data_IF_078846107803
#
_entry.id   IF_078846107803
#
_cell.length_a   1.000
_cell.length_b   1.000
_cell.length_c   1.000
_cell.angle_alpha   90.00
_cell.angle_beta   90.00
_cell.angle_gamma   90.00
#
_symmetry.space_group_name_H-M   'P 1'
#
loop_
_entity.id
_entity.type
_entity.pdbx_description
1 polymer ?
#
# COMPACT_ATOMS: atom_id res chain seq x y z
N UNK A 1 33.70 -18.71 49.00
CA UNK A 1 33.69 -18.22 47.35
C UNK A 1 32.38 -18.75 46.73
N UNK A 2 31.25 -18.42 46.32
CA UNK A 2 30.06 -18.57 45.84
C UNK A 2 29.08 -18.23 45.40
N UNK A 3 29.05 -16.67 45.69
CA UNK A 3 28.36 -15.62 45.63
C UNK A 3 28.66 -14.45 44.35
N UNK A 4 29.51 -14.85 43.57
CA UNK A 4 29.77 -14.62 42.11
C UNK A 4 29.34 -15.01 41.30
N UNK A 5 28.80 -16.22 41.11
CA UNK A 5 28.40 -17.02 40.04
C UNK A 5 27.03 -16.47 39.58
N UNK A 6 26.61 -15.99 40.39
CA UNK A 6 24.67 -15.74 40.42
C UNK A 6 24.33 -14.16 39.77
N UNK A 7 25.58 -13.39 39.92
CA UNK A 7 25.38 -11.79 39.41
C UNK A 7 25.85 -12.05 37.87
N UNK A 8 26.25 -12.85 37.44
CA UNK A 8 26.28 -12.95 36.40
C UNK A 8 25.23 -13.62 35.27
N UNK A 9 24.02 -14.58 36.12
CA UNK A 9 23.33 -14.87 35.29
C UNK A 9 21.60 -13.97 35.32
N UNK A 10 21.67 -12.94 35.84
CA UNK A 10 20.65 -12.27 36.07
C UNK A 10 20.16 -11.00 35.00
N UNK A 11 21.60 -10.46 34.38
CA UNK A 11 21.97 -9.36 33.50
C UNK A 11 20.88 -9.72 32.57
N UNK A 12 21.03 -10.77 31.97
CA UNK A 12 21.01 -11.12 30.57
C UNK A 12 19.24 -11.84 29.87
N UNK A 13 18.51 -10.50 30.27
CA UNK A 13 17.04 -10.17 30.11
C UNK A 13 16.61 -9.38 29.96
N UNK A 14 17.21 -8.67 29.43
CA UNK A 14 16.83 -7.22 28.78
C UNK A 14 15.96 -7.96 27.58
N UNK A 15 14.86 -7.52 27.07
CA UNK A 15 13.95 -7.39 26.33
C UNK A 15 14.62 -6.20 24.63
N UNK A 16 15.44 -7.04 24.23
CA UNK A 16 15.55 -5.86 23.17
C UNK A 16 14.34 -5.52 22.38
N UNK A 17 13.51 -4.60 22.86
CA UNK A 17 12.49 -3.87 21.98
C UNK A 17 13.15 -3.34 20.72
N UNK A 18 12.45 -4.39 19.93
CA UNK A 18 12.81 -4.13 17.89
C UNK A 18 12.13 -2.54 17.77
N UNK A 19 13.44 -1.61 18.12
CA UNK A 19 12.66 -0.22 17.70
C UNK A 19 12.74 -0.18 16.15
N UNK A 20 11.55 -0.58 16.08
CA UNK A 20 11.12 -0.30 14.20
C UNK A 20 11.19 1.49 14.16
N UNK A 21 12.30 1.86 13.53
CA UNK A 21 12.72 3.59 13.34
C UNK A 21 11.82 4.17 12.12
N UNK A 22 10.57 4.58 13.25
CA UNK A 22 9.54 5.77 12.23
C UNK A 22 10.15 7.18 12.04
N UNK A 23 10.35 7.41 11.09
CA UNK A 23 10.59 8.52 9.89
C UNK A 23 9.65 9.18 9.52
N UNK A 24 9.97 10.43 9.36
CA UNK A 24 8.85 11.24 8.80
C UNK A 24 9.34 12.18 7.62
N UNK A 25 8.36 12.08 7.03
CA UNK A 25 8.61 12.78 5.19
C UNK A 25 7.45 13.44 4.77
N UNK A 26 7.98 13.82 3.31
CA UNK A 26 6.63 14.30 2.50
C UNK A 26 6.79 13.47 1.19
N UNK A 27 5.23 12.99 0.88
CA UNK A 27 5.43 12.49 -0.70
C UNK A 27 5.14 13.35 -1.86
N UNK A 28 6.39 13.22 -2.45
CA UNK A 28 6.60 14.07 -3.71
C UNK A 28 6.01 13.03 -4.93
N UNK A 29 5.60 11.61 -5.00
CA UNK A 29 5.21 10.82 -6.46
C UNK A 29 4.64 9.79 -6.09
N UNK A 30 3.40 9.37 -6.76
CA UNK A 30 2.70 8.31 -6.61
C UNK A 30 2.98 7.94 -8.09
N UNK A 31 3.56 6.45 -7.75
CA UNK A 31 3.93 5.64 -9.12
C UNK A 31 2.77 4.54 -9.15
N UNK A 32 1.96 3.95 -8.33
CA UNK A 32 1.26 3.04 -8.41
C UNK A 32 0.13 3.26 -7.00
N UNK A 33 -1.24 2.87 -7.05
CA UNK A 33 -1.85 3.00 -6.12
C UNK A 33 -1.11 1.81 -4.29
N UNK A 34 -0.13 1.28 -5.07
CA UNK A 34 0.70 0.76 -3.75
C UNK A 34 2.14 0.89 -3.83
N UNK A 35 2.65 2.48 -4.81
CA UNK A 35 4.01 1.99 -4.51
C UNK A 35 3.81 4.32 -4.57
N UNK A 36 4.80 4.62 -4.05
CA UNK A 36 5.07 6.03 -3.70
C UNK A 36 6.28 6.16 -3.53
N UNK A 37 6.49 7.70 -3.54
CA UNK A 37 8.21 8.32 -2.95
C UNK A 37 7.79 9.35 -2.10
N UNK A 38 8.65 9.36 -0.98
CA UNK A 38 8.68 10.35 -0.01
C UNK A 38 9.89 10.60 0.01
N UNK A 39 10.23 12.31 0.02
CA UNK A 39 11.15 12.87 0.33
C UNK A 39 11.42 13.20 1.94
N UNK A 40 12.65 12.65 2.22
CA UNK A 40 13.22 12.71 3.77
C UNK A 40 14.36 13.62 3.66
N UNK A 41 14.61 14.61 4.50
CA UNK A 41 15.51 15.71 3.91
C UNK A 41 15.37 15.85 2.54
N UNK A 42 17.18 15.16 2.04
CA UNK A 42 17.46 15.73 0.89
C UNK A 42 17.56 13.91 0.02
N UNK A 43 16.97 13.22 0.77
CA UNK A 43 16.84 11.86 -0.08
C UNK A 43 15.27 11.11 -0.83
N UNK A 44 15.53 10.84 -1.97
CA UNK A 44 14.26 10.39 -2.38
C UNK A 44 14.06 8.87 -1.70
N UNK A 45 13.34 8.08 -0.86
CA UNK A 45 13.02 6.75 -0.69
C UNK A 45 11.47 6.31 -1.26
N UNK A 46 11.67 5.69 -2.03
CA UNK A 46 10.64 4.70 -3.13
C UNK A 46 9.94 3.62 -2.12
N UNK A 47 9.12 3.64 -2.12
CA UNK A 47 8.25 2.90 -1.02
C UNK A 47 7.03 2.03 -2.18
N UNK A 48 7.26 0.81 -1.57
CA UNK A 48 6.41 -0.52 -2.04
C UNK A 48 5.51 -0.73 -0.41
N UNK A 49 3.83 -0.20 -0.27
CA UNK A 49 3.18 -0.19 0.48
C UNK A 49 2.95 -1.79 1.29
N UNK A 50 3.49 -2.28 2.70
CA UNK A 50 3.70 -3.52 2.92
C UNK A 50 2.58 -3.97 2.77
N UNK A 51 2.46 -5.57 2.42
CA UNK A 51 1.31 -6.54 2.64
C UNK A 51 0.11 -5.96 1.39
N UNK A 52 0.33 -5.43 0.49
CA UNK A 52 -1.15 -5.18 -0.91
C UNK A 52 -0.30 -5.36 -2.36
N UNK A 53 -0.87 -5.37 -3.09
CA UNK A 53 -0.74 -4.60 -4.43
C UNK A 53 -1.97 -3.72 -5.16
N UNK A 54 -1.45 -2.99 -5.99
CA UNK A 54 -2.38 -2.29 -6.77
C UNK A 54 -2.40 -2.65 -8.29
N UNK A 55 -3.12 -2.21 -9.42
CA UNK A 55 -3.25 -2.85 -10.51
C UNK A 55 -1.88 -2.11 -11.11
N UNK A 56 -1.11 -2.26 -11.86
CA UNK A 56 -0.05 -2.05 -13.09
C UNK A 56 -0.83 -1.29 -13.95
N UNK A 57 0.18 -0.27 -14.92
CA UNK A 57 0.02 0.51 -15.51
C UNK A 57 -0.85 -0.06 -17.02
N UNK A 58 -0.71 -1.47 -17.57
CA UNK A 58 -1.03 -1.67 -18.33
C UNK A 58 -2.35 -2.72 -17.95
N UNK A 59 -2.71 -2.22 -16.47
CA UNK A 59 -4.16 -3.26 -16.12
C UNK A 59 -5.05 -1.77 -15.66
N UNK A 60 -6.31 -2.66 -16.22
CA UNK A 60 -7.38 -1.95 -15.77
C UNK A 60 -7.72 -1.01 -14.21
N UNK A 61 -7.97 -0.31 -14.09
CA UNK A 61 -8.29 0.56 -12.55
C UNK A 61 -6.69 1.49 -12.38
N UNK A 62 -5.96 1.27 -12.88
CA UNK A 62 -4.42 1.23 -12.36
C UNK A 62 -4.59 3.12 -12.54
N UNK A 63 -5.64 3.94 -13.39
CA UNK A 63 -5.14 5.32 -12.85
C UNK A 63 -6.21 5.89 -11.49
N UNK A 64 -7.17 4.96 -11.47
CA UNK A 64 -8.32 5.20 -10.67
C UNK A 64 -7.37 4.73 -9.07
N UNK A 65 -6.61 3.67 -8.80
CA UNK A 65 -6.11 3.25 -7.80
C UNK A 65 -4.98 4.27 -7.58
N UNK A 66 -4.21 4.44 -8.28
CA UNK A 66 -2.89 5.66 -8.38
C UNK A 66 -3.68 7.26 -7.54
N UNK A 67 -4.80 7.46 -8.60
CA UNK A 67 -6.01 8.72 -7.60
C UNK A 67 -6.14 8.46 -6.32
N UNK A 68 -6.43 7.40 -6.11
CA UNK A 68 -7.12 7.52 -4.91
C UNK A 68 -5.50 7.66 -3.85
N UNK A 69 -4.43 7.13 -3.92
CA UNK A 69 -3.30 6.88 -3.04
C UNK A 69 -2.68 8.36 -3.37
N UNK A 70 -2.99 9.40 -4.11
CA UNK A 70 -2.53 10.51 -4.79
C UNK A 70 -3.25 11.67 -3.91
N UNK A 71 -4.60 11.50 -4.01
CA UNK A 71 -5.66 12.35 -2.70
C UNK A 71 -5.57 11.91 -1.34
N UNK A 72 -5.01 10.91 -1.08
CA UNK A 72 -5.08 10.23 0.46
C UNK A 72 -2.98 10.85 0.74
N UNK A 73 -2.10 10.86 0.36
CA UNK A 73 -1.12 10.94 0.49
C UNK A 73 0.05 12.21 -0.32
N UNK A 74 -0.78 12.70 -1.31
CA UNK A 74 0.21 13.20 -2.24
C UNK A 74 0.32 14.46 -1.92
N UNK A 75 1.69 15.23 -1.78
CA UNK A 75 1.90 16.62 -1.07
C UNK A 75 1.89 16.63 0.27
N UNK A 76 1.35 15.46 1.03
CA UNK A 76 1.03 15.67 2.57
C UNK A 76 2.44 14.95 3.40
N UNK A 77 2.32 15.58 4.70
CA UNK A 77 3.26 15.12 5.44
C UNK A 77 2.92 13.32 6.05
N UNK A 78 3.81 12.20 6.19
CA UNK A 78 3.91 11.53 6.19
C UNK A 78 4.65 10.49 7.51
N UNK A 79 4.12 9.41 8.01
CA UNK A 79 5.03 8.69 8.94
C UNK A 79 5.49 7.60 8.45
N UNK A 80 6.28 7.02 8.12
CA UNK A 80 7.27 5.87 7.35
C UNK A 80 8.14 4.63 8.48
N UNK A 81 7.61 3.37 8.62
CA UNK A 81 8.44 2.11 8.66
C UNK A 81 9.17 1.78 7.44
N UNK A 82 10.03 0.94 7.27
CA UNK A 82 10.26 0.25 6.54
C UNK A 82 10.86 -1.09 6.75
N UNK A 83 10.41 -2.10 6.59
CA UNK A 83 10.04 -3.32 6.99
C UNK A 83 11.03 -4.53 6.57
N UNK A 84 11.31 -4.09 4.93
CA UNK A 84 12.65 -4.96 4.13
C UNK A 84 12.95 -3.67 3.03
N UNK A 85 14.25 -3.46 3.08
CA UNK A 85 15.21 -2.45 2.35
C UNK A 85 15.28 -3.30 1.22
N UNK A 86 14.69 -2.36 -0.18
CA UNK A 86 15.22 -2.89 -1.15
C UNK A 86 15.93 -2.16 -2.39
N UNK A 87 16.19 -2.96 -3.79
CA UNK A 87 17.31 -1.90 -4.24
C UNK A 87 16.73 -1.00 -5.50
N UNK A 88 14.92 -1.14 -5.56
CA UNK A 88 14.20 -0.21 -6.53
C UNK A 88 13.03 0.55 -5.43
N UNK A 89 12.57 -0.10 -4.38
CA UNK A 89 11.37 -0.21 -4.14
C UNK A 89 11.51 -1.19 -2.37
N UNK A 90 11.74 -0.17 -1.52
CA UNK A 90 11.81 -0.42 0.01
C UNK A 90 10.07 -0.86 0.29
N UNK A 91 9.86 -2.22 1.16
CA UNK A 91 8.91 -2.48 1.93
C UNK A 91 8.59 -1.78 2.52
N UNK A 92 7.38 -0.96 2.98
CA UNK A 92 7.17 -0.38 4.35
C UNK A 92 5.69 0.16 4.40
N UNK A 93 5.86 0.41 5.52
CA UNK A 93 4.45 1.04 6.28
C UNK A 93 4.29 2.44 5.86
N UNK A 94 3.04 3.48 5.52
CA UNK A 94 2.91 4.49 5.09
C UNK A 94 1.78 4.71 6.09
N UNK A 95 1.90 5.52 6.68
CA UNK A 95 0.46 7.21 6.88
C UNK A 95 0.45 8.69 6.98
N UNK A 96 -0.68 8.89 6.22
CA UNK A 96 -0.77 9.67 5.46
C UNK A 96 -1.38 10.80 6.30
N UNK A 97 -0.75 11.92 6.93
CA UNK A 97 -1.38 12.88 7.86
C UNK A 97 -2.28 13.46 7.17
N UNK A 98 -3.94 13.79 8.08
CA UNK A 98 -4.58 14.33 8.18
C UNK A 98 -4.86 15.50 8.51
N UNK A 99 -6.04 16.08 8.50
CA UNK A 99 -6.36 17.61 9.57
C UNK A 99 -6.64 17.27 11.08
N UNK A 100 -6.19 17.98 11.66
CA UNK A 100 -6.36 17.51 13.19
C UNK A 100 -5.53 16.64 13.85
N UNK A 101 -4.49 16.50 13.24
CA UNK A 101 -2.99 15.99 13.27
C UNK A 101 -3.00 14.26 13.85
N UNK A 102 -4.66 13.90 12.66
CA UNK A 102 -4.92 12.54 12.33
C UNK A 102 -3.97 11.61 11.28
N UNK A 103 -3.72 10.55 11.49
CA UNK A 103 -3.04 9.87 10.13
C UNK A 103 -3.83 8.54 9.81
N UNK A 104 -3.66 8.19 8.52
CA UNK A 104 -4.39 7.14 8.25
C UNK A 104 -3.45 6.34 7.43
N UNK A 105 -3.43 5.46 7.27
CA UNK A 105 -2.67 3.70 6.97
C UNK A 105 -3.35 4.35 5.52
N UNK A 106 -1.92 4.40 4.91
CA UNK A 106 -2.31 4.25 3.13
C UNK A 106 -2.62 2.50 3.03
N UNK A 107 -2.41 1.53 3.14
CA UNK A 107 -2.27 0.86 2.56
C UNK A 107 -3.91 -0.16 2.88
N UNK A 108 -3.86 0.36 4.38
CA UNK A 108 -5.72 -0.11 4.64
C UNK A 108 -6.51 0.66 3.84
N UNK A 109 -6.70 2.05 3.68
CA UNK A 109 -7.08 3.11 2.66
C UNK A 109 -7.38 2.26 1.65
N UNK A 110 -6.19 1.70 0.98
CA UNK A 110 -6.30 1.32 -0.39
C UNK A 110 -7.07 0.08 -0.48
N UNK A 111 -7.23 -0.99 0.07
CA UNK A 111 -7.88 -2.01 0.13
C UNK A 111 -9.44 -1.80 0.66
N UNK A 112 -9.45 -0.42 1.22
CA UNK A 112 -10.63 -0.63 2.42
C UNK A 112 -11.79 0.05 0.53
N UNK A 113 -11.10 0.95 0.03
CA UNK A 113 -11.85 1.49 -1.36
C UNK A 113 -12.03 0.29 -2.19
N UNK A 114 -11.37 -0.90 -1.95
CA UNK A 114 -11.21 -1.71 -3.41
C UNK A 114 -10.10 -1.45 -4.20
N UNK A 115 -9.16 -0.32 -4.35
CA UNK A 115 -8.20 -0.07 -5.22
C UNK A 115 -6.99 -0.64 -4.98
N UNK A 116 -6.80 -1.65 -4.11
CA UNK A 116 -5.61 -2.24 -4.12
C UNK A 116 -6.17 -3.78 -3.42
N UNK A 117 -5.47 -5.29 -3.52
CA UNK A 117 -5.64 -5.94 -2.36
C UNK A 117 -4.42 -6.43 -1.73
N UNK A 118 -4.84 -7.55 -1.15
CA UNK A 118 -4.22 -8.45 -0.27
C UNK A 118 -2.73 -9.13 -0.69
N UNK A 119 -1.45 -9.30 -0.60
CA UNK A 119 -0.89 -10.21 -1.00
C UNK A 119 -0.98 -11.44 -0.33
N UNK A 120 -0.74 -12.84 -1.67
CA UNK A 120 -0.77 -13.67 -0.51
C UNK A 120 -0.69 -14.18 0.38
N UNK A 121 0.52 -13.81 0.86
CA UNK A 121 1.27 -14.06 1.92
C UNK A 121 1.18 -13.07 3.32
N UNK A 122 0.44 -12.00 3.20
CA UNK A 122 -0.05 -11.31 3.83
C UNK A 122 -0.90 -11.70 5.17
N UNK A 123 -0.72 -11.35 6.14
CA UNK A 123 -1.25 -11.83 7.53
C UNK A 123 -1.64 -11.14 8.60
N UNK A 124 -1.52 -9.95 8.23
CA UNK A 124 -1.89 -8.80 9.17
C UNK A 124 -3.78 -8.69 9.14
N UNK A 125 -4.06 -8.80 10.28
CA UNK A 125 -5.81 -8.78 10.82
C UNK A 125 -6.43 -8.36 10.57
N UNK A 126 -5.77 -6.62 10.10
CA UNK A 126 -6.46 -5.29 9.88
C UNK A 126 -6.85 -5.52 8.10
N UNK A 127 -5.84 -5.84 7.69
CA UNK A 127 -5.62 -5.98 5.77
C UNK A 127 -6.90 -7.18 6.17
N UNK A 128 -6.82 -8.38 6.51
CA UNK A 128 -7.75 -9.42 6.36
C UNK A 128 -9.47 -8.48 6.34
N UNK A 129 -10.05 -8.25 7.31
CA UNK A 129 -10.70 -7.76 8.14
C UNK A 129 -11.00 -6.47 6.17
N UNK A 130 -10.16 -5.87 6.67
CA UNK A 130 -9.91 -4.69 5.03
C UNK A 130 -11.13 -5.26 3.86
N UNK A 131 -10.21 -6.25 3.70
CA UNK A 131 -9.99 -6.59 2.15
C UNK A 131 -11.74 -7.62 2.28
N UNK A 132 -11.92 -8.19 3.26
CA UNK A 132 -13.31 -8.88 3.07
C UNK A 132 -14.36 -8.14 3.58
N UNK A 133 -14.34 -6.85 4.16
CA UNK A 133 -15.60 -5.98 4.00
C UNK A 133 -15.21 -5.01 2.29
N UNK A 134 -14.35 -5.33 1.85
CA UNK A 134 -14.47 -4.13 0.32
C UNK A 134 -14.50 -5.35 -0.33
N UNK A 135 -14.69 -6.59 -0.64
CA UNK A 135 -14.91 -7.84 -1.01
C UNK A 135 -16.82 -8.10 -0.70
N UNK A 136 -17.12 -8.15 -0.02
CA UNK A 136 -18.79 -7.99 1.06
C UNK A 136 -19.71 -6.55 0.25
N UNK A 137 -19.31 -5.89 -0.03
CA UNK A 137 -19.39 -4.53 -0.33
C UNK A 137 -19.47 -4.20 -2.02
N UNK A 138 -18.94 -4.92 -2.67
CA UNK A 138 -18.33 -5.50 -4.21
C UNK A 138 -17.84 -3.26 -4.54
N UNK A 139 -16.72 -3.13 -3.25
CA UNK A 139 -15.76 -1.99 -3.42
C UNK A 139 -14.90 -1.59 -4.81
N UNK A 140 -14.36 -0.89 -5.26
CA UNK A 140 -13.68 -0.37 -6.13
C UNK A 140 -13.45 -1.81 -7.44
N UNK A 141 -12.30 -2.48 -7.75
CA UNK A 141 -12.45 -3.70 -8.76
C UNK A 141 -13.05 -5.01 -8.11
N UNK A 142 -13.39 -4.80 -6.79
CA UNK A 142 -14.60 -5.91 -6.49
C UNK A 142 -15.80 -5.96 -7.09
N UNK A 143 -16.39 -4.80 -7.92
CA UNK A 143 -17.64 -4.59 -8.55
C UNK A 143 -17.18 -4.28 -9.54
N UNK A 144 -16.63 -3.50 -10.49
CA UNK A 144 -16.22 -3.32 -11.73
C UNK A 144 -15.84 -4.61 -12.83
N UNK A 145 -16.07 -5.05 -13.97
CA UNK A 145 -17.73 -5.00 -14.16
C UNK A 145 -18.13 -5.73 -14.45
N UNK A 146 -18.12 -7.10 -13.60
CA UNK A 146 -18.55 -8.28 -13.56
C UNK A 146 -18.87 -8.44 -12.60
N UNK A 147 -20.53 -8.32 -12.50
CA UNK A 147 -21.25 -8.15 -11.88
C UNK A 147 -21.63 -9.29 -10.41
N UNK A 148 -20.96 -9.62 -10.12
CA UNK A 148 -20.51 -10.67 -8.60
C UNK A 148 -19.44 -10.22 -8.02
N UNK A 149 -19.60 -9.82 -6.98
CA UNK A 149 -18.28 -9.50 -5.76
C UNK A 149 -17.42 -11.08 -6.20
N UNK A 150 -16.56 -10.93 -6.88
CA UNK A 150 -15.31 -11.77 -6.82
C UNK A 150 -14.05 -12.18 -6.51
N UNK A 151 -13.55 -12.81 -6.41
CA UNK A 151 -11.50 -12.76 -6.03
C UNK A 151 -11.25 -11.50 -6.30
N UNK A 152 -9.92 -10.98 -6.01
CA UNK A 152 -9.40 -10.13 -6.88
C UNK A 152 -8.76 -10.55 -7.74
N UNK A 153 -8.47 -9.81 -9.08
CA UNK A 153 -7.17 -10.43 -10.02
C UNK A 153 -6.06 -10.63 -9.41
N UNK A 154 -5.36 -11.78 -9.50
CA UNK A 154 -4.08 -12.59 -9.24
C UNK A 154 -3.52 -11.31 -9.37
N UNK A 155 -1.86 -10.86 -8.85
CA UNK A 155 -0.95 -10.16 -9.23
C UNK A 155 -0.28 -10.71 -10.45
N UNK A 156 0.10 -11.89 -11.04
CA UNK A 156 -0.08 -12.05 -12.60
C UNK A 156 -1.51 -11.74 -13.21
N UNK A 157 -1.23 -10.97 -14.25
CA UNK A 157 -2.12 -10.72 -15.22
C UNK A 157 -2.81 -11.94 -15.93
N UNK A 158 -4.37 -12.37 -15.72
CA UNK A 158 -5.48 -13.33 -16.01
C UNK A 158 -5.45 -12.64 -17.60
N UNK A 159 -6.04 -13.06 -18.64
CA UNK A 159 -6.25 -12.79 -19.68
C UNK A 159 -7.50 -11.61 -20.21
N UNK A 160 -8.09 -11.21 -18.92
CA UNK A 160 -9.08 -10.69 -18.99
C UNK A 160 -9.26 -8.64 -19.27
N UNK A 161 -8.19 -8.53 -18.66
CA UNK A 161 -7.75 -7.00 -17.93
C UNK A 161 -6.41 -6.44 -18.67
N UNK A 162 -5.78 -7.24 -19.61
CA UNK A 162 -4.83 -6.86 -20.12
C UNK A 162 -4.74 -5.61 -21.36
N UNK A 163 -4.87 -4.41 -21.29
CA UNK A 163 -4.96 -3.49 -22.02
C UNK A 163 -4.25 -3.29 -23.40
N UNK A 164 -3.12 -3.91 -23.31
CA UNK A 164 -2.39 -4.39 -24.53
C UNK A 164 -3.00 -5.15 -25.39
N UNK A 165 -3.98 -5.79 -25.60
CA UNK A 165 -4.94 -6.32 -26.73
C UNK A 165 -5.90 -5.66 -26.61
N UNK A 166 -6.00 -5.70 -28.45
CA UNK A 166 -7.43 -4.84 -29.03
C UNK A 166 -8.54 -4.49 -28.57
N UNK A 167 -9.28 -5.64 -28.01
CA UNK A 167 -10.18 -6.08 -28.11
C UNK A 167 -10.80 -5.77 -26.72
N UNK A 168 -9.98 -5.40 -25.65
CA UNK A 168 -11.00 -4.74 -23.94
C UNK A 168 -11.26 -3.12 -24.05
N UNK A 169 -12.70 -3.43 -24.66
CA UNK A 169 -13.44 -2.24 -24.84
C UNK A 169 -13.22 -1.67 -23.61
N UNK A 170 -13.28 -2.41 -22.40
CA UNK A 170 -13.33 -1.38 -20.64
C UNK A 170 -12.02 -1.10 -20.66
N UNK A 171 -11.06 -0.92 -20.98
CA UNK A 171 -9.86 -0.18 -20.74
C UNK A 171 -9.68 0.80 -21.60
N UNK A 172 -10.95 1.33 -22.67
CA UNK A 172 -10.92 2.83 -23.62
C UNK A 172 -11.01 3.52 -22.61
N UNK A 173 -12.12 3.46 -21.85
CA UNK A 173 -13.16 4.44 -20.85
C UNK A 173 -11.77 5.23 -19.89
N UNK A 174 -10.67 4.27 -19.05
CA UNK A 174 -10.02 4.72 -18.10
C UNK A 174 -9.12 5.57 -18.87
N UNK A 175 -8.92 5.67 -20.13
CA UNK A 175 -7.55 6.08 -21.10
C UNK A 175 -8.47 7.97 -21.41
N UNK A 176 -9.68 7.65 -21.75
CA UNK A 176 -10.18 8.82 -22.17
C UNK A 176 -10.59 9.81 -21.59
N UNK A 177 -10.55 10.06 -19.98
CA UNK A 177 -11.65 10.47 -19.43
C UNK A 177 -11.18 12.14 -18.14
N UNK A 178 -9.49 11.50 -18.58
CA UNK A 178 -9.40 13.18 -17.90
C UNK A 178 -8.54 14.03 -18.19
N UNK A 179 -8.42 14.52 -19.74
CA UNK A 179 -7.94 15.60 -20.06
C UNK A 179 -8.69 16.93 -19.74
N UNK A 180 -8.94 17.56 -18.76
CA UNK A 180 -9.82 18.45 -18.24
C UNK A 180 -9.49 18.37 -16.76
N UNK A 181 -8.45 19.63 -16.75
CA UNK A 181 -8.26 20.52 -16.19
C UNK A 181 -8.17 20.36 -14.46
N UNK A 182 -6.65 20.47 -14.00
CA UNK A 182 -6.18 21.89 -13.37
C UNK A 182 -4.86 21.87 -13.56
#
# INVERSE_FOLDING_TARGET
>A
MNAIRLFIALTLALPVAAFSDTWTGRVISIQSGDRLTVRHDHQKVRIHLTGIEAPQAHQRGFRKSRAQLAKLCLNRRVQVSIDNPGTGFSDGWVACHLRHGFYADAAIHQVDLGWAWMQPNATDPALVGTQNNAQSHCDGFWGEPFSHCTRAPSSTPPPWDDCTHPHTATCHDDHDSDDHHF
#
